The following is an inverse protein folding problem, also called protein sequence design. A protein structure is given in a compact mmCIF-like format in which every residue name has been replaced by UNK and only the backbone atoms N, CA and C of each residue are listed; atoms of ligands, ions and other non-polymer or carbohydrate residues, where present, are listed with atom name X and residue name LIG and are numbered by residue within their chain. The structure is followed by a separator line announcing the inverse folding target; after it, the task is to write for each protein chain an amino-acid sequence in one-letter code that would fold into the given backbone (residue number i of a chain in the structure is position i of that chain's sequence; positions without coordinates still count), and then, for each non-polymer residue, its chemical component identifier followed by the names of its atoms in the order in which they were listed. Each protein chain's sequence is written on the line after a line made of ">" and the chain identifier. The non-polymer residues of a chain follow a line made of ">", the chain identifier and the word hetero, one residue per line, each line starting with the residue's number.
data_IF_877522510705
#
_entry.id   IF_877522510705
#
_cell.length_a   1.000
_cell.length_b   1.000
_cell.length_c   1.000
_cell.angle_alpha   90.00
_cell.angle_beta   90.00
_cell.angle_gamma   90.00
#
_symmetry.space_group_name_H-M   'P 1'
#
loop_
_entity.id
_entity.type
_entity.pdbx_description
1 polymer ?
#
# COMPACT_ATOMS: atom_id res chain seq x y z
N UNK A 1 2.97 -2.80 -7.37
CA UNK A 1 2.62 -2.09 -8.25
C UNK A 1 3.26 -2.29 -9.85
N UNK A 2 4.38 -2.61 -9.99
CA UNK A 2 5.28 -2.97 -10.83
C UNK A 2 4.59 -4.03 -11.84
N UNK A 3 3.95 -5.47 -11.25
CA UNK A 3 3.76 -6.43 -12.14
C UNK A 3 2.24 -5.64 -12.52
N UNK A 4 1.42 -5.40 -11.70
CA UNK A 4 0.07 -4.57 -12.09
C UNK A 4 0.27 -3.86 -13.52
N UNK A 5 0.95 -2.79 -13.31
CA UNK A 5 1.60 -1.71 -14.69
C UNK A 5 2.24 -2.69 -15.71
N UNK A 6 2.82 -3.79 -15.39
CA UNK A 6 3.10 -4.11 -16.53
C UNK A 6 2.40 -4.96 -17.40
N UNK A 7 1.50 -5.43 -16.44
CA UNK A 7 0.03 -6.60 -16.86
C UNK A 7 -0.84 -5.25 -17.88
N UNK A 8 -0.90 -4.02 -17.22
CA UNK A 8 -1.68 -3.07 -17.98
C UNK A 8 -0.57 -2.77 -19.38
N UNK A 9 0.51 -2.12 -19.50
CA UNK A 9 1.19 -1.83 -20.62
C UNK A 9 1.57 -3.01 -21.49
N UNK A 10 1.71 -4.70 -21.08
CA UNK A 10 2.06 -5.16 -21.90
C UNK A 10 1.12 -5.30 -22.98
N UNK A 11 -0.11 -5.34 -23.18
CA UNK A 11 -1.39 -5.54 -24.20
C UNK A 11 -1.11 -3.84 -24.63
N UNK A 12 -0.47 -3.14 -24.56
CA UNK A 12 -0.27 -1.68 -25.36
C UNK A 12 0.64 -2.00 -26.28
N UNK A 13 0.46 -2.19 -27.63
CA UNK A 13 1.73 -2.66 -29.10
C UNK A 13 2.37 -1.44 -29.00
N UNK A 14 2.33 0.09 -28.24
CA UNK A 14 3.75 0.58 -28.08
C UNK A 14 4.70 0.77 -27.70
N UNK A 15 4.33 -0.47 -26.27
CA UNK A 15 5.42 -0.37 -25.76
C UNK A 15 6.63 -1.79 -25.66
N UNK A 16 7.73 -1.77 -25.36
CA UNK A 16 8.56 -2.31 -24.89
C UNK A 16 8.85 -3.02 -23.78
N UNK A 17 8.15 -3.25 -22.69
CA UNK A 17 8.32 -3.59 -21.34
C UNK A 17 9.23 -4.92 -21.03
N UNK A 18 10.24 -4.03 -19.80
CA UNK A 18 11.38 -4.39 -19.11
C UNK A 18 11.42 -4.54 -17.67
N UNK A 19 11.05 -5.15 -16.76
CA UNK A 19 10.67 -5.94 -15.58
C UNK A 19 12.18 -6.27 -15.31
N UNK A 20 12.34 -5.23 -14.06
CA UNK A 20 13.52 -5.67 -13.04
C UNK A 20 12.63 -6.07 -12.01
N UNK A 21 13.26 -6.92 -11.16
CA UNK A 21 12.56 -7.31 -10.21
C UNK A 21 13.69 -8.17 -9.05
N UNK A 22 14.10 -7.66 -8.17
CA UNK A 22 15.51 -8.08 -7.16
C UNK A 22 15.07 -9.99 -6.53
N UNK A 23 13.65 -9.86 -6.33
CA UNK A 23 13.40 -11.47 -6.06
C UNK A 23 12.88 -12.19 -6.56
N UNK A 24 13.78 -12.95 -6.74
CA UNK A 24 13.35 -14.42 -7.12
C UNK A 24 12.19 -15.35 -7.37
N UNK A 25 11.42 -14.90 -5.93
CA UNK A 25 10.32 -15.22 -4.92
C UNK A 25 9.44 -14.71 -4.55
N UNK A 26 8.24 -14.96 -4.80
CA UNK A 26 7.16 -14.11 -4.04
C UNK A 26 7.03 -14.98 -2.55
N UNK A 27 7.30 -14.23 -1.70
CA UNK A 27 7.38 -15.05 -0.36
C UNK A 27 6.82 -14.19 0.81
N UNK A 28 5.83 -13.00 0.41
CA UNK A 28 5.17 -12.19 0.89
C UNK A 28 3.86 -12.63 1.35
N UNK A 29 3.69 -13.56 2.73
CA UNK A 29 2.48 -14.23 2.92
C UNK A 29 1.80 -13.09 3.53
N UNK A 30 1.82 -11.97 3.91
CA UNK A 30 1.16 -10.57 4.82
C UNK A 30 -0.47 -10.95 3.69
N UNK A 31 -1.71 -10.70 4.85
CA UNK A 31 -3.18 -10.65 4.25
C UNK A 31 -3.02 -8.61 3.88
N UNK A 32 -3.33 -8.89 2.63
CA UNK A 32 -3.96 -7.29 2.17
C UNK A 32 -5.41 -7.57 1.62
N UNK A 33 -6.19 -6.25 1.50
CA UNK A 33 -7.55 -6.02 1.00
C UNK A 33 -7.17 -5.43 0.03
N UNK A 34 -7.97 -5.77 -1.48
CA UNK A 34 -7.59 -4.94 -2.36
C UNK A 34 -9.29 -4.31 -2.25
N UNK A 35 -9.52 -2.42 -2.04
CA UNK A 35 -10.58 -1.86 -2.39
C UNK A 35 -11.39 -2.37 -3.37
N UNK A 36 -12.81 -2.14 -3.08
CA UNK A 36 -13.87 -2.75 -4.19
C UNK A 36 -13.70 -1.38 -5.29
N UNK A 37 -13.39 -0.54 -4.80
CA UNK A 37 -13.21 0.93 -5.75
C UNK A 37 -12.10 0.83 -6.97
N UNK A 38 -11.16 -0.40 -6.79
CA UNK A 38 -10.45 -0.72 -8.08
C UNK A 38 -11.03 -0.96 -9.05
N UNK A 39 -11.96 -1.76 -8.55
CA UNK A 39 -12.76 -2.08 -9.77
C UNK A 39 -14.67 -1.40 -10.43
N UNK A 40 -14.70 -0.70 -9.56
CA UNK A 40 -15.63 0.42 -9.14
C UNK A 40 -16.35 0.81 -11.23
N UNK A 41 -17.51 0.64 -11.35
CA UNK A 41 -17.86 0.84 -12.94
C UNK A 41 -18.62 2.19 -13.00
N UNK A 42 -19.12 2.93 -12.03
CA UNK A 42 -19.70 4.47 -11.61
C UNK A 42 -19.06 4.98 -10.73
N UNK A 43 -19.34 6.07 -11.03
CA UNK A 43 -19.06 6.93 -9.91
C UNK A 43 -19.62 6.68 -8.32
N UNK A 44 -20.77 6.46 -8.67
CA UNK A 44 -21.33 5.78 -7.12
C UNK A 44 -20.62 4.47 -6.45
N UNK A 45 -20.68 3.35 -7.52
CA UNK A 45 -19.82 2.44 -6.72
C UNK A 45 -17.82 2.76 -6.37
N UNK A 46 -17.45 3.86 -7.29
CA UNK A 46 -16.50 4.27 -6.59
C UNK A 46 -15.99 5.46 -5.45
N UNK A 47 -17.11 6.06 -5.21
CA UNK A 47 -17.52 6.17 -3.96
C UNK A 47 -17.92 5.75 -2.71
N UNK A 48 -17.99 4.60 -2.72
CA UNK A 48 -18.65 3.90 -1.59
C UNK A 48 -17.77 3.48 -0.35
N UNK A 49 -16.42 3.03 -0.83
CA UNK A 49 -15.37 2.42 0.00
C UNK A 49 -14.74 4.17 1.17
N UNK A 50 -15.20 5.22 0.34
CA UNK A 50 -14.15 6.66 1.11
C UNK A 50 -15.75 7.52 1.15
N UNK A 51 -15.26 7.81 2.18
CA UNK A 51 -16.28 9.02 2.72
C UNK A 51 -17.03 9.42 1.53
N UNK A 52 -18.38 10.06 1.43
CA UNK A 52 -19.68 10.26 0.93
C UNK A 52 -19.05 11.46 -0.35
N UNK A 53 -19.97 10.68 -1.47
CA UNK A 53 -19.66 11.35 -2.88
C UNK A 53 -18.99 13.24 -2.98
N UNK A 54 -19.66 13.51 -1.63
CA UNK A 54 -19.34 15.26 -1.83
C UNK A 54 -17.83 15.29 -1.50
N UNK A 55 -17.20 14.70 -0.63
CA UNK A 55 -16.10 14.38 -0.29
C UNK A 55 -15.17 13.80 -1.32
N UNK A 56 -15.14 13.36 -2.00
CA UNK A 56 -14.73 12.86 -3.16
C UNK A 56 -14.70 13.44 -4.11
N UNK A 57 -15.90 13.99 -4.78
CA UNK A 57 -15.93 15.45 -5.53
C UNK A 57 -14.92 17.05 -5.10
N UNK A 58 -14.73 16.91 -4.10
CA UNK A 58 -14.08 18.17 -3.34
C UNK A 58 -12.74 17.85 -3.66
N UNK A 59 -12.31 16.56 -3.95
CA UNK A 59 -10.54 16.51 -4.00
C UNK A 59 -10.30 15.86 -5.58
N UNK A 60 -11.22 15.52 -6.23
CA UNK A 60 -11.19 15.04 -7.48
C UNK A 60 -12.29 15.61 -8.51
N UNK A 61 -11.77 16.22 -9.78
CA UNK A 61 -12.43 17.17 -10.88
C UNK A 61 -13.02 15.51 -11.13
N UNK A 62 -14.62 15.40 -11.70
CA UNK A 62 -15.67 15.11 -12.09
C UNK A 62 -14.54 14.34 -13.62
N UNK A 63 -14.25 15.07 -14.31
CA UNK A 63 -13.69 14.74 -15.44
C UNK A 63 -12.53 13.79 -15.19
N UNK A 64 -11.37 13.85 -13.89
CA UNK A 64 -10.89 12.67 -13.55
C UNK A 64 -11.27 11.69 -13.21
N UNK A 65 -12.03 11.75 -12.96
CA UNK A 65 -13.06 10.71 -12.30
C UNK A 65 -13.40 9.39 -13.29
N UNK A 66 -13.96 10.08 -14.27
CA UNK A 66 -14.67 10.02 -15.84
C UNK A 66 -13.62 9.41 -16.65
N UNK A 67 -12.21 9.59 -16.49
CA UNK A 67 -11.32 9.71 -17.35
C UNK A 67 -10.91 8.30 -16.75
N UNK A 68 -10.82 7.89 -15.16
CA UNK A 68 -10.42 7.15 -14.74
C UNK A 68 -11.11 5.70 -14.85
N UNK A 69 -12.31 5.81 -14.89
CA UNK A 69 -13.53 4.77 -14.92
C UNK A 69 -13.65 4.31 -16.58
N UNK A 70 -13.35 5.22 -17.41
CA UNK A 70 -13.23 4.99 -18.61
C UNK A 70 -12.04 3.88 -18.99
N UNK A 71 -10.77 4.58 -18.69
CA UNK A 71 -9.58 3.64 -18.47
C UNK A 71 -10.00 2.34 -17.90
N UNK A 72 -10.47 2.18 -17.02
CA UNK A 72 -11.03 0.79 -16.38
C UNK A 72 -11.62 0.02 -17.10
N UNK A 73 -12.61 0.33 -18.08
CA UNK A 73 -13.23 -0.49 -18.76
C UNK A 73 -12.25 -0.71 -19.80
N UNK A 74 -11.54 -0.31 -20.36
CA UNK A 74 -10.32 -0.48 -21.21
C UNK A 74 -9.33 -1.76 -20.64
N UNK A 75 -8.98 -1.81 -19.31
CA UNK A 75 -8.38 -3.01 -18.88
C UNK A 75 -9.06 -4.45 -19.15
N UNK A 76 -7.88 -5.50 -19.80
CA UNK A 76 -8.19 -6.61 -20.20
C UNK A 76 -8.91 -7.31 -19.26
N UNK A 77 -9.97 -8.56 -19.88
CA UNK A 77 -10.87 -9.21 -19.19
C UNK A 77 -10.69 -10.33 -17.82
N UNK A 78 -9.49 -11.03 -18.54
CA UNK A 78 -8.65 -11.52 -17.77
C UNK A 78 -7.80 -10.99 -16.28
N UNK A 79 -7.55 -9.57 -16.44
CA UNK A 79 -6.96 -8.43 -15.61
C UNK A 79 -7.92 -8.30 -14.72
N UNK A 80 -8.93 -7.75 -14.94
CA UNK A 80 -10.13 -6.85 -14.67
C UNK A 80 -10.91 -8.74 -13.76
N UNK A 81 -10.76 -9.77 -13.89
CA UNK A 81 -11.52 -10.82 -13.23
C UNK A 81 -10.89 -11.24 -12.06
N UNK A 82 -9.51 -11.20 -12.47
CA UNK A 82 -8.51 -11.26 -10.93
C UNK A 82 -8.65 -9.97 -9.53
N UNK A 83 -9.04 -8.54 -10.55
CA UNK A 83 -8.69 -7.49 -9.65
C UNK A 83 -10.18 -7.78 -8.82
N UNK A 84 -10.74 -8.07 -9.55
CA UNK A 84 -12.69 -8.33 -8.85
C UNK A 84 -12.68 -9.34 -7.94
N UNK A 85 -11.79 -10.91 -7.87
CA UNK A 85 -11.97 -11.46 -6.68
C UNK A 85 -10.97 -11.32 -6.01
N UNK A 86 -9.73 -10.23 -6.15
CA UNK A 86 -8.86 -9.70 -5.06
C UNK A 86 -9.72 -8.61 -4.01
N UNK A 87 -10.65 -8.28 -4.80
CA UNK A 87 -11.55 -7.14 -4.34
C UNK A 87 -12.43 -7.74 -3.15
N UNK A 88 -13.09 -9.14 -3.02
CA UNK A 88 -13.84 -9.50 -2.43
C UNK A 88 -13.42 -9.99 -1.05
N UNK A 89 -12.30 -9.73 -0.54
CA UNK A 89 -11.80 -10.35 0.73
C UNK A 89 -10.53 -9.82 0.95
N UNK A 90 -10.30 -10.51 2.12
CA UNK A 90 -8.31 -10.59 2.09
C UNK A 90 -7.70 -11.50 1.47
N UNK A 91 -6.38 -11.20 0.55
CA UNK A 91 -5.56 -12.35 0.14
C UNK A 91 -4.23 -12.09 0.69
N UNK A 92 -3.17 -13.03 0.46
CA UNK A 92 -1.86 -12.81 0.36
C UNK A 92 -1.06 -12.44 -0.24
N UNK A 93 -0.33 -11.51 0.05
CA UNK A 93 0.62 -10.41 -1.19
C UNK A 93 1.14 -11.45 -2.02
N UNK A 94 1.43 -12.88 -1.86
CA UNK A 94 2.24 -13.21 -2.51
C UNK A 94 1.23 -14.42 -3.39
N UNK A 95 0.26 -14.03 -3.52
CA UNK A 95 -0.98 -15.05 -4.37
C UNK A 95 -1.31 -14.06 -5.19
N UNK A 96 -1.28 -12.40 -5.26
CA UNK A 96 -1.54 -11.39 -5.86
C UNK A 96 -0.30 -11.19 -6.77
N UNK A 97 0.86 -11.45 -6.00
CA UNK A 97 2.35 -11.11 -6.79
C UNK A 97 2.15 -12.10 -8.06
N UNK A 98 2.42 -13.46 -7.81
CA UNK A 98 2.23 -14.81 -8.16
C UNK A 98 1.07 -14.99 -9.53
N UNK A 99 -0.08 -14.50 -9.46
CA UNK A 99 -1.43 -14.34 -10.42
C UNK A 99 -0.92 -13.29 -11.19
N UNK A 100 -0.40 -12.20 -10.71
CA UNK A 100 -0.23 -11.25 -12.16
C UNK A 100 1.43 -11.61 -12.95
N UNK A 101 2.10 -12.30 -11.82
CA UNK A 101 3.58 -12.84 -12.88
C UNK A 101 3.09 -13.83 -13.65
N UNK A 102 1.91 -15.30 -13.63
CA UNK A 102 1.74 -16.04 -14.26
C UNK A 102 0.56 -15.22 -15.43
N UNK A 103 -0.24 -13.97 -15.45
CA UNK A 103 -0.67 -12.96 -16.00
C UNK A 103 -0.04 -12.73 -17.45
N UNK A 104 1.38 -12.27 -16.88
CA UNK A 104 2.25 -12.02 -17.86
C UNK A 104 2.59 -12.73 -18.48
N UNK A 105 3.23 -14.18 -18.08
CA UNK A 105 3.69 -14.88 -18.66
C UNK A 105 2.64 -15.71 -19.50
N UNK A 106 1.48 -16.08 -19.36
CA UNK A 106 0.32 -16.56 -19.80
C UNK A 106 0.61 -15.68 -21.47
N UNK A 107 0.60 -14.54 -21.52
CA UNK A 107 0.76 -13.36 -22.73
C UNK A 107 1.84 -13.41 -23.55
N UNK A 108 2.12 -14.68 -24.12
CA UNK A 108 3.21 -15.14 -25.20
C UNK A 108 3.53 -13.86 -26.65
N UNK A 109 2.02 -13.44 -27.03
CA UNK A 109 2.11 -12.80 -27.78
C UNK A 109 2.53 -11.16 -27.52
N UNK A 110 2.91 -10.99 -26.30
CA UNK A 110 3.11 -9.75 -26.24
C UNK A 110 4.13 -9.90 -24.92
N UNK A 111 5.84 -10.31 -25.31
CA UNK A 111 7.14 -10.88 -24.34
C UNK A 111 7.36 -9.52 -23.26
N UNK A 112 7.36 -9.98 -22.20
CA UNK A 112 7.90 -8.73 -21.28
C UNK A 112 9.22 -9.28 -21.16
N UNK A 113 10.49 -8.76 -21.82
CA UNK A 113 11.60 -8.99 -20.56
C UNK A 113 11.32 -8.55 -19.13
N UNK A 114 12.08 -9.70 -18.62
CA UNK A 114 12.38 -10.10 -16.98
C UNK A 114 13.65 -10.11 -17.08
N UNK A 115 14.50 -8.99 -15.51
CA UNK A 115 15.69 -9.36 -15.24
C UNK A 115 15.51 -9.28 -13.32
N UNK A 116 15.92 -10.73 -12.66
CA UNK A 116 16.08 -10.74 -11.50
C UNK A 116 17.22 -9.90 -11.30
N UNK A 117 17.29 -8.69 -10.57
CA UNK A 117 18.69 -7.89 -10.37
C UNK A 117 17.44 -7.04 -9.58
N UNK A 118 18.43 -6.08 -8.79
CA UNK A 118 18.44 -4.91 -7.36
C UNK A 118 19.35 -4.33 -8.74
N UNK A 119 18.02 -3.09 -9.04
CA UNK A 119 18.46 -1.99 -10.00
C UNK A 119 19.00 -0.55 -9.23
N UNK A 120 20.00 -0.27 -9.25
CA UNK A 120 20.95 1.38 -8.70
C UNK A 120 20.35 2.38 -9.74
N UNK A 121 20.31 3.25 -9.34
CA UNK A 121 20.04 4.88 -9.72
C UNK A 121 21.56 4.61 -11.24
N UNK A 122 22.65 4.19 -11.18
CA UNK A 122 23.51 4.08 -11.82
C UNK A 122 23.47 3.36 -12.88
N UNK A 123 23.01 1.83 -12.49
CA UNK A 123 22.30 0.98 -13.78
C UNK A 123 21.14 1.52 -14.16
N UNK A 124 20.22 2.10 -13.62
CA UNK A 124 18.70 2.17 -14.49
C UNK A 124 19.00 3.94 -15.19
N UNK A 125 20.28 4.25 -15.41
CA UNK A 125 20.72 5.53 -15.88
C UNK A 125 21.61 5.13 -17.04
N UNK A 126 22.34 3.74 -17.01
CA UNK A 126 23.19 3.61 -18.63
C UNK A 126 22.39 2.51 -18.86
N UNK A 127 20.94 2.28 -18.63
CA UNK A 127 20.44 1.18 -19.37
C UNK A 127 19.44 2.22 -20.20
N UNK A 128 18.89 3.35 -19.50
CA UNK A 128 18.13 4.18 -20.23
C UNK A 128 18.64 4.93 -21.69
N UNK A 129 17.63 4.67 -23.11
CA UNK A 129 17.95 5.69 -24.36
C UNK A 129 17.26 6.53 -24.15
N UNK A 130 17.02 6.90 -25.45
CA UNK A 130 16.52 8.08 -25.52
C UNK A 130 14.83 7.89 -25.78
N UNK A 131 13.95 8.46 -25.26
CA UNK A 131 12.56 8.36 -25.18
C UNK A 131 11.99 7.15 -24.49
N UNK A 132 12.91 6.35 -23.61
CA UNK A 132 12.75 5.19 -22.52
C UNK A 132 11.69 6.04 -21.49
N UNK A 133 11.27 5.35 -20.64
CA UNK A 133 10.17 5.63 -19.52
C UNK A 133 10.76 4.64 -17.91
N UNK A 134 11.28 5.65 -17.65
CA UNK A 134 11.40 4.48 -15.75
C UNK A 134 10.19 4.91 -14.95
N UNK A 135 9.80 3.60 -14.46
CA UNK A 135 9.02 3.71 -13.38
C UNK A 135 9.44 2.84 -11.99
N UNK A 136 9.49 3.74 -11.39
CA UNK A 136 10.20 3.50 -9.75
C UNK A 136 8.81 2.55 -8.89
N UNK A 137 9.18 1.31 -8.61
CA UNK A 137 7.95 0.40 -7.91
C UNK A 137 8.74 -0.37 -6.90
N UNK A 138 9.99 0.23 -6.32
CA UNK A 138 10.83 -0.61 -5.00
C UNK A 138 10.21 -0.37 -3.92
N UNK A 139 9.37 0.47 -3.72
CA UNK A 139 9.01 0.71 -2.48
C UNK A 139 9.67 1.82 -1.46
N UNK A 140 9.43 1.59 -0.68
CA UNK A 140 9.45 3.16 0.61
C UNK A 140 11.04 3.42 0.48
N UNK A 141 11.48 2.53 1.22
CA UNK A 141 13.20 2.69 0.85
C UNK A 141 13.77 3.06 -0.27
N UNK A 142 13.24 3.70 -2.16
CA UNK A 142 13.89 3.44 -3.20
C UNK A 142 14.58 4.26 -3.13
N UNK A 143 15.90 4.26 -3.55
CA UNK A 143 16.97 4.59 -3.70
C UNK A 143 17.40 5.21 -5.35
N UNK A 144 16.07 4.86 -6.15
CA UNK A 144 16.09 5.27 -7.23
C UNK A 144 15.22 6.70 -7.57
N UNK A 145 14.39 7.35 -6.33
CA UNK A 145 13.64 7.98 -5.94
C UNK A 145 14.38 9.24 -5.50
N UNK A 146 15.36 8.51 -4.58
CA UNK A 146 16.06 9.98 -3.36
C UNK A 146 17.25 10.11 -4.73
N UNK A 147 17.45 9.37 -5.38
CA UNK A 147 19.06 10.04 -6.65
C UNK A 147 18.75 11.00 -7.94
N UNK A 148 16.83 9.88 -8.42
CA UNK A 148 16.81 10.50 -9.56
C UNK A 148 15.33 11.70 -9.57
N UNK A 149 14.56 11.40 -8.61
CA UNK A 149 13.68 12.14 -8.67
C UNK A 149 13.78 13.18 -7.41
N UNK A 150 15.01 14.18 -7.26
CA UNK A 150 15.34 14.89 -6.55
C UNK A 150 14.11 15.70 -6.11
N UNK A 151 13.90 16.56 -5.04
CA UNK A 151 12.97 17.78 -4.50
C UNK A 151 13.88 18.93 -4.51
N UNK A 152 12.68 20.10 -4.63
CA UNK A 152 13.42 21.33 -4.94
C UNK A 152 13.74 21.31 -3.46
N UNK A 153 14.98 21.88 -3.19
CA UNK A 153 16.20 21.75 -1.56
C UNK A 153 16.90 20.37 -1.79
N UNK A 154 16.93 19.43 -2.40
CA UNK A 154 17.98 18.47 -2.54
C UNK A 154 19.25 18.84 -2.53
N UNK A 155 19.67 20.62 -3.16
CA UNK A 155 21.02 21.15 -2.97
C UNK A 155 21.21 21.75 -1.61
N UNK A 156 20.39 21.23 -0.66
CA UNK A 156 20.85 21.39 1.02
C UNK A 156 20.94 19.97 1.24
N UNK A 157 20.60 19.08 0.73
CA UNK A 157 20.93 17.47 1.37
C UNK A 157 19.54 17.22 2.11
N UNK A 158 18.28 17.57 2.04
CA UNK A 158 17.32 17.27 2.78
C UNK A 158 16.02 16.39 1.83
N UNK A 159 15.98 15.23 2.74
CA UNK A 159 15.46 13.97 2.36
C UNK A 159 14.35 14.71 1.07
N UNK A 160 14.39 13.73 0.15
CA UNK A 160 13.15 13.65 -0.99
C UNK A 160 12.01 13.49 -0.32
N UNK A 161 11.48 13.46 0.80
CA UNK A 161 9.97 12.82 1.57
C UNK A 161 9.75 13.44 2.54
N UNK A 162 7.93 13.88 2.47
CA UNK A 162 7.98 14.59 3.59
C UNK A 162 7.12 13.60 4.30
N UNK A 163 7.33 13.49 5.84
CA UNK A 163 6.73 12.03 6.72
C UNK A 163 5.81 12.81 7.65
N UNK A 164 5.08 12.23 8.21
CA UNK A 164 3.82 12.67 9.55
C UNK A 164 3.55 11.61 9.74
N UNK A 165 4.55 11.72 11.25
CA UNK A 165 4.44 10.50 12.09
C UNK A 165 2.57 10.14 12.80
N UNK A 166 1.68 9.59 12.46
CA UNK A 166 0.72 9.76 12.93
C UNK A 166 0.62 9.24 14.53
N UNK A 167 1.02 7.54 14.73
CA UNK A 167 1.10 7.04 16.23
C UNK A 167 2.57 6.06 15.64
N UNK A 168 2.42 5.36 17.14
CA UNK A 168 3.19 4.14 17.44
C UNK A 168 2.25 2.73 17.63
N UNK A 169 2.75 1.81 16.63
CA UNK A 169 2.01 0.40 16.98
C UNK A 169 2.75 -0.55 16.94
N UNK A 170 1.57 -1.58 17.70
CA UNK A 170 2.74 -3.14 17.18
C UNK A 170 1.90 -3.89 16.38
N UNK A 171 2.13 -4.58 15.23
CA UNK A 171 1.49 -5.54 14.49
C UNK A 171 1.26 -7.11 15.44
N UNK A 172 0.41 -7.34 15.80
CA UNK A 172 0.46 -8.98 16.31
C UNK A 172 -0.29 -10.04 15.63
N UNK A 173 0.53 -10.55 15.40
CA UNK A 173 -0.10 -11.57 14.34
C UNK A 173 -0.12 -13.48 15.39
N UNK A 174 -1.06 -14.14 14.52
CA UNK A 174 -1.53 -15.02 15.43
C UNK A 174 -2.04 -16.40 15.00
N UNK A 175 -1.85 -17.85 14.63
CA UNK A 175 -3.05 -18.86 14.14
C UNK A 175 -3.59 -18.94 15.37
N UNK A 176 -4.99 -19.19 14.47
CA UNK A 176 -5.86 -19.55 15.88
C UNK A 176 -6.95 -20.86 15.31
N UNK A 177 -6.43 -22.29 16.29
CA UNK A 177 -7.29 -23.25 15.89
C UNK A 177 -8.76 -23.63 15.72
N UNK A 178 -9.57 -22.27 15.21
CA UNK A 178 -11.03 -22.11 14.60
C UNK A 178 -10.88 -21.24 13.63
N UNK A 179 -12.83 -21.47 13.58
CA UNK A 179 -12.99 -20.40 12.37
C UNK A 179 -13.51 -19.30 13.10
N UNK A 180 -13.08 -17.71 12.73
CA UNK A 180 -13.25 -16.64 13.61
C UNK A 180 -13.50 -15.27 12.56
N UNK A 181 -14.42 -14.76 12.71
CA UNK A 181 -15.29 -14.16 11.93
C UNK A 181 -14.69 -12.29 12.52
N UNK A 182 -13.89 -11.87 12.04
CA UNK A 182 -13.52 -11.03 12.90
C UNK A 182 -14.20 -9.57 13.05
N UNK A 183 -15.42 -9.48 11.90
CA UNK A 183 -16.26 -8.36 11.99
C UNK A 183 -17.40 -8.45 13.34
N UNK A 184 -17.54 -9.93 14.04
CA UNK A 184 -17.79 -10.07 15.15
C UNK A 184 -17.24 -9.27 15.87
N UNK A 185 -15.85 -9.24 15.70
CA UNK A 185 -14.81 -8.68 16.73
C UNK A 185 -15.11 -6.85 16.78
N UNK A 186 -15.29 -6.69 16.11
CA UNK A 186 -15.75 -5.06 15.69
C UNK A 186 -17.03 -4.80 16.54
N UNK A 187 -17.77 -5.41 17.16
CA UNK A 187 -18.85 -5.48 17.95
C UNK A 187 -18.32 -5.71 19.47
N UNK A 188 -17.20 -6.27 19.90
CA UNK A 188 -16.43 -6.51 21.05
C UNK A 188 -15.99 -4.62 21.81
N UNK A 189 -15.85 -3.57 21.17
CA UNK A 189 -15.22 -2.72 20.73
C UNK A 189 -16.00 -1.41 21.01
N UNK A 190 -17.34 -1.88 20.88
CA UNK A 190 -18.23 -0.64 21.79
C UNK A 190 -18.28 -0.84 22.91
N UNK A 191 -17.81 -2.17 23.46
CA UNK A 191 -18.11 -2.38 25.02
C UNK A 191 -16.76 -2.31 26.18
N UNK A 192 -15.95 -1.62 25.90
CA UNK A 192 -14.39 -1.74 26.29
C UNK A 192 -14.31 -0.19 26.92
N UNK A 193 -14.02 -0.38 28.14
CA UNK A 193 -13.91 0.36 29.02
C UNK A 193 -12.57 1.30 29.31
N UNK A 194 -11.26 0.78 28.53
CA UNK A 194 -10.18 1.16 28.18
C UNK A 194 -9.57 1.60 27.19
N UNK A 195 -9.36 2.53 26.61
CA UNK A 195 -8.84 2.35 25.13
C UNK A 195 -7.59 2.41 24.95
N UNK A 196 -6.78 2.53 25.73
CA UNK A 196 -5.50 2.51 25.36
C UNK A 196 -4.57 1.15 25.36
N UNK A 197 -3.89 0.98 24.49
CA UNK A 197 -3.29 -0.27 24.18
C UNK A 197 -4.85 -1.10 23.79
N UNK A 198 -5.32 -1.20 23.48
CA UNK A 198 -6.43 -1.73 22.54
C UNK A 198 -6.03 -2.42 21.51
N UNK A 199 -6.57 -3.67 21.78
CA UNK A 199 -5.94 -4.88 20.54
C UNK A 199 -7.43 -4.46 19.62
N UNK A 200 -6.83 -4.43 18.18
CA UNK A 200 -8.20 -4.05 16.98
C UNK A 200 -7.35 -4.93 15.90
N UNK A 201 -8.41 -5.80 16.06
CA UNK A 201 -8.56 -7.09 14.57
C UNK A 201 -8.56 -6.52 13.01
N UNK A 202 -7.80 -6.27 12.51
CA UNK A 202 -7.75 -5.67 11.02
C UNK A 202 -7.94 -6.78 10.20
N UNK A 203 -7.09 -8.02 10.01
CA UNK A 203 -7.08 -8.39 9.22
C UNK A 203 -7.78 -10.39 9.75
N UNK A 204 -8.13 -10.91 8.88
CA UNK A 204 -8.26 -12.11 9.40
C UNK A 204 -8.68 -13.33 8.11
N UNK A 205 -8.25 -14.28 8.46
CA UNK A 205 -8.40 -15.21 6.55
C UNK A 205 -8.32 -16.67 7.55
N UNK A 206 -9.68 -17.83 7.14
CA UNK A 206 -10.20 -19.17 7.58
C UNK A 206 -9.18 -19.88 6.63
N UNK A 207 -8.31 -20.82 7.15
CA UNK A 207 -7.55 -21.48 6.25
C UNK A 207 -7.98 -23.37 6.78
N UNK A 208 -7.70 -24.02 5.89
CA UNK A 208 -8.02 -25.93 5.86
C UNK A 208 -9.55 -25.87 6.18
N UNK A 209 -10.70 -25.38 5.47
CA UNK A 209 -11.63 -25.44 5.68
C UNK A 209 -12.85 -25.23 6.97
N UNK A 210 -12.12 -23.90 7.73
CA UNK A 210 -12.67 -23.46 8.64
C UNK A 210 -12.19 -23.82 9.80
N UNK A 211 -11.10 -24.82 9.91
CA UNK A 211 -10.09 -25.06 10.91
C UNK A 211 -9.09 -24.38 11.65
N UNK A 212 -8.76 -23.21 10.57
CA UNK A 212 -7.40 -22.45 11.24
C UNK A 212 -7.38 -20.90 10.84
N UNK A 213 -7.87 -19.89 11.93
CA UNK A 213 -7.74 -18.62 11.29
C UNK A 213 -6.07 -18.30 11.77
N UNK A 214 -5.86 -17.12 10.64
CA UNK A 214 -4.52 -16.35 10.73
C UNK A 214 -5.24 -14.62 10.95
N UNK A 215 -5.24 -14.53 12.39
CA UNK A 215 -5.30 -13.21 12.71
C UNK A 215 -4.21 -12.32 12.82
N UNK A 216 -4.33 -10.75 12.53
CA UNK A 216 -3.93 -9.76 12.50
C UNK A 216 -4.23 -9.00 12.85
N UNK A 217 -3.66 -7.96 13.90
CA UNK A 217 -4.49 -6.72 14.30
C UNK A 217 -3.42 -5.85 14.55
N UNK A 218 -3.55 -4.76 15.20
CA UNK A 218 -2.88 -3.61 15.96
C UNK A 218 -3.20 -3.57 17.18
N UNK A 219 -1.92 -3.22 17.95
CA UNK A 219 -2.03 -2.41 19.35
C UNK A 219 -1.34 -0.91 19.01
N UNK A 220 -2.15 0.18 19.59
CA UNK A 220 -1.62 1.48 19.63
C UNK A 220 -0.88 1.53 20.63
N UNK A 221 0.25 2.16 20.91
CA UNK A 221 1.09 2.25 22.07
C UNK A 221 1.66 3.87 22.19
N UNK A 222 2.65 3.92 23.39
CA UNK A 222 3.06 5.39 23.56
C UNK A 222 4.74 5.82 22.56
N UNK A 223 4.86 6.65 22.59
CA UNK A 223 6.18 6.28 22.07
C UNK A 223 7.30 6.26 22.87
N UNK A 224 7.11 6.20 24.36
CA UNK A 224 7.64 5.88 25.31
C UNK A 224 7.81 4.14 25.57
N UNK A 225 7.24 3.46 25.10
CA UNK A 225 7.24 2.12 24.93
C UNK A 225 7.68 1.88 23.62
N UNK A 226 7.51 2.37 22.85
CA UNK A 226 8.05 2.55 21.47
C UNK A 226 9.41 2.17 21.87
N UNK A 227 9.93 3.24 21.97
CA UNK A 227 11.40 3.40 22.26
C UNK A 227 12.12 2.35 22.83
N UNK A 228 11.27 1.50 24.46
CA UNK A 228 11.98 0.66 25.26
C UNK A 228 11.71 -0.61 24.49
N UNK A 229 10.65 -1.18 23.69
CA UNK A 229 10.93 -2.66 22.83
C UNK A 229 11.46 -2.98 21.99
N UNK A 230 12.02 -4.17 21.48
CA UNK A 230 12.62 -4.85 20.22
C UNK A 230 11.58 -4.63 19.39
N UNK A 231 12.96 -4.68 17.69
CA UNK A 231 12.04 -4.66 16.93
C UNK A 231 11.05 -5.56 16.42
N UNK A 232 11.22 -7.01 17.18
CA UNK A 232 10.18 -8.27 17.11
C UNK A 232 10.48 -8.74 17.97
N UNK A 233 9.72 -9.44 19.02
CA UNK A 233 9.22 -10.45 20.13
C UNK A 233 8.02 -11.10 19.61
N UNK A 234 8.18 -12.03 20.76
CA UNK A 234 6.95 -12.72 20.98
C UNK A 234 5.54 -12.43 22.08
N UNK A 235 4.80 -13.16 21.92
CA UNK A 235 3.50 -12.67 23.15
C UNK A 235 4.52 -12.99 24.44
N UNK A 236 5.16 -13.81 25.02
CA UNK A 236 6.00 -14.08 26.32
C UNK A 236 6.77 -12.99 26.88
N UNK A 237 7.50 -12.38 25.92
CA UNK A 237 8.45 -11.03 25.67
C UNK A 237 7.27 -10.09 26.49
N UNK A 238 6.41 -9.63 25.93
CA UNK A 238 5.23 -8.57 26.00
C UNK A 238 4.74 -8.80 27.13
N UNK A 239 4.33 -9.93 27.58
CA UNK A 239 3.71 -10.28 28.94
C UNK A 239 4.58 -10.06 30.24
N UNK A 240 6.00 -10.08 29.93
CA UNK A 240 6.87 -10.15 30.88
C UNK A 240 7.71 -8.57 31.53
N UNK A 241 7.66 -8.10 30.30
CA UNK A 241 8.24 -6.32 29.90
C UNK A 241 7.06 -5.92 30.26
N UNK A 242 5.94 -6.18 29.46
CA UNK A 242 5.10 -4.39 28.97
C UNK A 242 3.39 -4.89 29.63
N UNK A 243 3.55 -5.77 30.43
CA UNK A 243 1.72 -6.29 30.87
C UNK A 243 0.70 -5.66 30.68
N UNK A 244 0.65 -4.34 31.01
CA UNK A 244 -0.15 -3.21 30.59
C UNK A 244 -0.45 -3.35 29.10
N UNK A 245 0.59 -3.29 28.03
CA UNK A 245 0.19 -3.66 26.61
C UNK A 245 -0.20 -5.05 26.59
N UNK A 246 -0.26 -5.77 26.90
CA UNK A 246 -0.43 -7.14 26.86
C UNK A 246 -2.05 -7.66 27.26
N UNK A 247 -2.06 -6.96 28.36
CA UNK A 247 -3.81 -7.00 29.24
C UNK A 247 -4.53 -6.96 27.68
N UNK A 248 -4.96 -5.94 27.02
CA UNK A 248 -6.54 -6.08 25.94
C UNK A 248 -6.10 -7.05 25.16
N UNK A 249 -4.70 -7.50 24.48
CA UNK A 249 -4.65 -8.72 23.59
C UNK A 249 -4.65 -9.84 24.61
N UNK A 250 -4.75 -9.93 25.69
CA UNK A 250 -5.03 -11.29 26.04
C UNK A 250 -6.79 -11.43 26.86
N UNK A 251 -7.00 -10.15 27.06
CA UNK A 251 -8.31 -10.10 27.27
C UNK A 251 -9.12 -10.68 25.61
N UNK A 252 -8.68 -9.92 24.58
CA UNK A 252 -9.15 -10.32 23.50
C UNK A 252 -9.47 -11.75 22.79
N UNK A 253 -8.27 -12.22 23.13
CA UNK A 253 -8.03 -14.06 23.32
C UNK A 253 -8.81 -14.72 23.91
N UNK A 254 -8.72 -14.39 25.40
CA UNK A 254 -9.61 -15.12 26.51
C UNK A 254 -11.21 -14.82 25.95
N UNK A 255 -11.38 -13.82 25.02
CA UNK A 255 -12.72 -13.77 25.01
C UNK A 255 -13.40 -14.50 23.51
N UNK A 256 -12.19 -14.73 22.44
CA UNK A 256 -12.33 -15.40 21.26
C UNK A 256 -12.36 -17.31 21.64
N UNK A 257 -11.77 -17.41 22.83
CA UNK A 257 -11.29 -18.88 23.54
C UNK A 257 -12.94 -19.19 23.51
N UNK A 258 -13.18 -18.22 24.38
CA UNK A 258 -14.65 -18.75 25.63
C UNK A 258 -15.69 -19.17 24.17
N UNK A 259 -16.36 -18.28 23.17
CA UNK A 259 -17.13 -17.97 22.09
C UNK A 259 -16.93 -18.76 21.40
N UNK A 260 -15.51 -19.54 21.08
CA UNK A 260 -15.58 -20.35 19.78
C UNK A 260 -14.74 -21.52 20.16
N UNK A 261 -14.22 -22.41 21.40
CA UNK A 261 -13.56 -23.14 21.70
C UNK A 261 -12.57 -23.43 20.98
N UNK A 262 -11.84 -22.55 20.53
CA UNK A 262 -10.10 -23.00 19.88
C UNK A 262 -9.23 -22.03 20.73
N UNK A 263 -8.21 -22.16 20.43
CA UNK A 263 -6.30 -22.19 20.84
C UNK A 263 -5.47 -21.61 19.97
N UNK A 264 -4.90 -20.65 20.72
CA UNK A 264 -3.56 -20.23 19.58
C UNK A 264 -2.66 -21.43 19.25
N UNK A 265 -2.18 -21.32 18.24
CA UNK A 265 -1.31 -22.01 17.47
C UNK A 265 -0.03 -21.97 17.43
N UNK A 266 0.62 -22.51 17.84
CA UNK A 266 2.30 -21.41 17.92
C UNK A 266 2.19 -20.67 19.34
N UNK A 267 3.16 -19.31 18.81
CA UNK A 267 3.15 -18.25 19.52
C UNK A 267 2.85 -17.22 19.03
N UNK A 268 2.58 -16.07 19.77
CA UNK A 268 2.28 -14.49 18.89
C UNK A 268 3.62 -14.01 18.12
N UNK A 269 3.23 -13.81 17.17
CA UNK A 269 4.75 -12.87 16.53
C UNK A 269 4.23 -11.53 16.26
N UNK A 270 4.81 -10.59 17.18
CA UNK A 270 4.91 -9.42 17.68
C UNK A 270 5.81 -8.03 16.65
N UNK A 271 5.30 -7.36 15.80
CA UNK A 271 6.43 -6.36 15.42
C UNK A 271 6.05 -4.91 15.91
N UNK A 272 6.93 -3.94 16.18
CA UNK A 272 7.05 -2.80 16.44
C UNK A 272 7.23 -1.90 15.32
N UNK A 273 5.92 -1.36 14.89
CA UNK A 273 6.40 -0.42 13.87
C UNK A 273 5.56 1.40 14.20
N UNK A 274 6.19 1.87 13.43
CA UNK A 274 5.84 3.69 13.29
C UNK A 274 4.98 3.99 12.53
N UNK A 275 3.73 4.44 12.72
CA UNK A 275 2.63 4.62 11.69
C UNK A 275 3.12 5.69 10.76
N UNK A 276 3.57 5.83 9.98
CA UNK A 276 3.54 6.97 9.03
C UNK A 276 3.28 6.99 7.71
N UNK A 277 2.49 8.46 7.74
CA UNK A 277 2.09 8.81 6.45
C UNK A 277 3.36 9.60 5.87
N UNK A 278 3.62 9.01 4.78
CA UNK A 278 4.76 9.75 4.12
C UNK A 278 4.33 10.40 2.30
N UNK A 279 5.11 11.10 1.54
CA UNK A 279 5.05 11.32 0.03
C UNK A 279 6.77 11.75 -0.32
N UNK A 280 6.98 11.23 -1.60
CA UNK A 280 7.61 12.25 -2.04
C UNK A 280 7.43 13.39 -2.55
N UNK A 281 8.51 14.39 -2.12
CA UNK A 281 8.13 15.85 -2.53
C UNK A 281 7.42 15.99 -4.38
N UNK A 282 8.19 15.38 -5.12
CA UNK A 282 7.46 14.85 -6.62
C UNK A 282 7.81 13.79 -6.72
N UNK A 283 6.55 12.94 -7.47
CA UNK A 283 6.14 11.84 -7.93
C UNK A 283 6.58 11.89 -9.57
N UNK A 284 7.51 12.63 -10.21
CA UNK A 284 8.00 12.73 -11.05
C UNK A 284 8.88 13.48 -11.22
N UNK A 285 9.71 13.22 -11.92
CA UNK A 285 11.14 13.67 -12.44
C UNK A 285 10.93 15.17 -13.80
N UNK A 286 10.72 15.99 -12.71
CA UNK A 286 10.51 17.62 -14.04
C UNK A 286 11.55 18.13 -14.76
N UNK A 287 12.25 17.93 -13.71
CA UNK A 287 13.65 18.64 -14.38
C UNK A 287 14.94 17.19 -13.95
N UNK A 288 15.21 16.35 -14.80
CA UNK A 288 16.23 15.74 -14.49
C UNK A 288 17.03 16.04 -15.51
N UNK A 289 18.29 16.93 -14.68
CA UNK A 289 19.58 16.97 -15.26
C UNK A 289 20.79 15.98 -14.53
N UNK A 290 21.62 15.17 -15.71
CA UNK A 290 22.43 14.53 -14.89
C UNK A 290 23.33 15.85 -14.53
N UNK A 291 24.13 16.01 -13.12
CA UNK A 291 25.05 16.88 -13.43
C UNK A 291 26.64 15.78 -13.09
N UNK A 292 26.73 15.51 -14.49
CA UNK A 292 27.57 14.67 -14.85
C UNK A 292 29.21 15.67 -15.53
N UNK A 293 29.77 16.05 -15.19
CA UNK A 293 31.21 16.62 -15.47
C UNK A 293 31.54 15.39 -17.07
N UNK A 294 31.03 16.02 -18.33
CA UNK A 294 31.75 14.58 -19.44
C UNK A 294 29.97 15.27 -20.46
N UNK A 295 30.88 14.63 -21.89
CA UNK A 295 30.33 15.30 -23.20
C UNK A 295 28.89 14.05 -23.23
N UNK A 296 28.41 13.93 -22.29
CA UNK A 296 27.17 12.87 -22.51
C UNK A 296 25.85 13.33 -22.98
N UNK A 297 25.30 13.70 -24.20
CA UNK A 297 23.58 13.78 -24.54
C UNK A 297 22.56 13.68 -23.56
N UNK A 298 22.03 14.79 -22.86
CA UNK A 298 20.81 14.92 -22.08
C UNK A 298 20.20 13.92 -22.51
N UNK A 299 20.10 12.85 -21.26
CA UNK A 299 19.10 11.69 -21.60
C UNK A 299 17.63 11.96 -20.83
N UNK A 300 16.95 12.53 -21.67
CA UNK A 300 15.44 12.98 -21.23
C UNK A 300 14.85 12.10 -20.59
N UNK A 301 14.56 10.95 -19.91
CA UNK A 301 14.00 9.95 -19.71
C UNK A 301 13.30 10.38 -18.44
N UNK A 302 11.77 10.06 -19.16
CA UNK A 302 11.00 10.61 -17.27
C UNK A 302 11.17 9.49 -16.51
N UNK A 303 11.24 9.52 -14.96
CA UNK A 303 10.61 8.78 -13.99
C UNK A 303 9.57 9.51 -13.70
N UNK A 304 9.06 8.06 -13.20
CA UNK A 304 7.70 8.07 -12.29
C UNK A 304 7.69 7.46 -11.06
N UNK A 305 7.51 7.25 -10.27
CA UNK A 305 7.24 7.12 -9.03
C UNK A 305 5.86 6.51 -8.19
N UNK A 306 5.92 5.58 -8.13
CA UNK A 306 4.47 4.48 -8.16
C UNK A 306 4.23 3.47 -6.81
N UNK A 307 3.00 3.79 -6.11
CA UNK A 307 2.98 3.39 -5.03
C UNK A 307 3.96 3.59 -3.54
N UNK A 308 4.67 2.59 -3.04
CA UNK A 308 5.28 3.22 -1.83
C UNK A 308 6.54 3.84 -2.21
N UNK A 309 7.07 4.06 -2.88
CA UNK A 309 8.03 4.87 -3.69
C UNK A 309 7.48 6.32 -3.79
N UNK A 310 6.58 6.53 -4.23
CA UNK A 310 5.85 7.67 -4.22
C UNK A 310 5.12 8.24 -3.06
N UNK A 311 4.60 7.25 -2.74
CA UNK A 311 3.83 7.41 -1.33
C UNK A 311 3.65 6.42 -0.35
N UNK A 312 3.36 6.32 0.78
CA UNK A 312 2.97 5.47 1.91
C UNK A 312 1.79 5.32 2.58
N UNK A 313 1.26 4.61 2.74
CA UNK A 313 0.12 4.80 3.92
C UNK A 313 -0.08 3.86 5.18
N UNK A 314 -0.60 4.06 6.52
CA UNK A 314 -0.57 3.27 7.09
C UNK A 314 -1.98 2.97 7.14
N UNK A 315 -2.85 1.76 7.62
CA UNK A 315 -3.48 1.04 8.06
C UNK A 315 -3.68 0.31 6.83
N UNK A 316 -3.27 -0.30 6.21
CA UNK A 316 -3.42 -1.41 5.19
C UNK A 316 -4.10 -0.52 3.90
N UNK A 317 -4.01 0.59 3.54
CA UNK A 317 -4.44 1.23 2.18
C UNK A 317 -3.13 0.88 1.03
N UNK A 318 -2.19 1.34 1.46
CA UNK A 318 -0.99 1.27 0.69
C UNK A 318 -1.23 0.81 -0.75
N UNK A 319 -1.87 -0.86 -0.67
CA UNK A 319 -1.70 -1.59 -2.38
C UNK A 319 -2.63 -1.17 -2.91
N UNK A 320 -3.97 -0.75 -2.43
CA UNK A 320 -5.05 -0.08 -3.15
C UNK A 320 -4.76 1.18 -3.96
N UNK A 321 -4.23 1.99 -2.94
CA UNK A 321 -3.54 3.12 -3.12
C UNK A 321 -2.69 3.25 -4.69
N UNK A 322 -1.56 2.21 -4.40
CA UNK A 322 -0.56 1.94 -5.25
C UNK A 322 -1.52 1.52 -6.27
N UNK A 323 -2.22 0.52 -6.33
CA UNK A 323 -2.51 -0.11 -7.41
C UNK A 323 -3.41 1.39 -8.01
N UNK A 324 -4.23 2.17 -7.87
CA UNK A 324 -5.36 3.14 -8.57
C UNK A 324 -4.01 4.07 -8.85
N UNK A 325 -2.85 4.42 -8.82
CA UNK A 325 -1.93 5.29 -9.31
C UNK A 325 -1.25 4.01 -10.41
N UNK A 326 -1.15 3.36 -10.22
CA UNK A 326 -0.52 2.14 -11.37
C UNK A 326 -1.26 2.09 -12.77
N UNK A 327 -2.76 2.26 -12.48
CA UNK A 327 -3.72 2.12 -13.48
C UNK A 327 -3.83 3.80 -13.72
N UNK A 328 -3.98 4.70 -13.02
CA UNK A 328 -3.54 6.12 -13.77
C UNK A 328 -2.78 6.43 -14.56
N UNK A 329 -1.72 5.96 -14.07
CA UNK A 329 -0.29 5.83 -15.03
C UNK A 329 -0.61 5.23 -16.11
N UNK A 330 -0.69 4.16 -16.23
CA UNK A 330 -0.96 3.42 -17.31
C UNK A 330 -1.58 4.28 -18.35
N UNK A 331 -3.05 4.57 -17.49
CA UNK A 331 -3.76 5.16 -18.85
C UNK A 331 -3.38 6.38 -19.10
N UNK A 332 -2.51 7.20 -18.79
CA UNK A 332 -2.13 8.03 -19.40
C UNK A 332 -0.94 8.32 -20.64
N UNK A 333 0.07 6.87 -19.79
CA UNK A 333 1.05 6.26 -20.84
C UNK A 333 0.15 5.70 -22.06
N UNK A 334 -0.85 5.08 -22.52
CA UNK A 334 -1.36 4.63 -23.13
C UNK A 334 -1.94 5.75 -24.38
N UNK A 335 -2.14 6.76 -23.76
CA UNK A 335 -2.67 8.00 -24.63
C UNK A 335 -1.51 8.53 -25.98
N UNK A 336 -2.12 8.15 -27.28
CA UNK A 336 -1.11 8.80 -27.82
C UNK A 336 -0.39 10.55 -28.23
N UNK A 337 -1.81 11.01 -28.09
CA UNK A 337 -1.66 12.57 -28.42
C UNK A 337 -1.30 13.35 -26.87
N UNK A 338 -0.83 12.58 -26.03
CA UNK A 338 -0.51 13.40 -24.94
C UNK A 338 0.54 13.93 -24.67
N UNK A 339 1.39 15.06 -24.77
CA UNK A 339 2.58 15.48 -24.61
C UNK A 339 3.20 14.89 -23.14
N UNK A 340 4.28 14.94 -23.26
CA UNK A 340 5.32 14.08 -22.09
C UNK A 340 4.92 15.52 -20.97
N UNK A 341 5.39 16.47 -20.92
CA UNK A 341 5.22 17.39 -20.42
C UNK A 341 3.81 17.34 -19.56
N UNK A 342 2.93 17.35 -20.00
CA UNK A 342 1.55 17.29 -19.57
C UNK A 342 1.20 16.11 -19.00
N UNK A 343 1.48 14.93 -19.38
CA UNK A 343 1.63 14.12 -18.35
C UNK A 343 2.26 13.25 -17.33
N UNK A 344 3.75 14.31 -17.49
CA UNK A 344 4.01 14.24 -15.98
C UNK A 344 3.37 15.62 -15.22
N UNK A 345 2.91 16.24 -15.63
CA UNK A 345 2.15 17.12 -14.79
C UNK A 345 0.97 16.70 -14.21
N UNK A 346 0.11 15.71 -15.08
CA UNK A 346 -1.16 15.21 -14.65
C UNK A 346 -0.52 13.90 -13.40
N UNK A 347 0.06 13.53 -13.80
CA UNK A 347 0.71 12.29 -12.99
C UNK A 347 0.99 13.12 -11.84
N UNK A 348 1.71 13.94 -11.89
CA UNK A 348 2.32 14.38 -10.50
C UNK A 348 1.16 15.20 -9.51
N UNK A 349 -0.01 15.72 -10.12
CA UNK A 349 -1.19 16.66 -9.54
C UNK A 349 -2.08 15.30 -8.79
N UNK A 350 -2.25 14.00 -9.72
CA UNK A 350 -2.94 12.96 -9.48
C UNK A 350 -1.92 12.31 -8.02
N UNK A 351 -1.08 11.80 -8.00
CA UNK A 351 -0.57 11.50 -6.90
C UNK A 351 -0.44 12.65 -5.81
N UNK A 352 -0.27 13.57 -6.11
CA UNK A 352 -0.59 14.44 -4.85
C UNK A 352 -2.13 14.87 -4.25
N UNK A 353 -3.07 14.72 -5.46
CA UNK A 353 -4.54 14.22 -4.77
C UNK A 353 -4.52 13.15 -4.05
N UNK A 354 -4.05 11.97 -4.44
CA UNK A 354 -4.23 10.45 -3.86
C UNK A 354 -3.73 11.20 -2.35
N UNK A 355 -2.51 11.77 -2.50
CA UNK A 355 -2.04 11.69 -0.87
C UNK A 355 -2.95 12.43 -0.19
N UNK A 356 -3.47 13.51 -0.60
CA UNK A 356 -4.55 14.27 0.58
C UNK A 356 -5.53 13.63 0.65
N UNK A 357 -6.22 12.66 0.03
CA UNK A 357 -7.23 11.91 0.39
C UNK A 357 -6.64 10.73 1.40
N UNK A 358 -5.75 10.25 1.00
CA UNK A 358 -4.96 9.09 2.43
C UNK A 358 -4.74 10.10 3.64
N UNK A 359 -4.54 10.98 3.24
CA UNK A 359 -3.95 12.16 4.58
C UNK A 359 -5.16 12.33 5.92
N UNK A 360 -6.32 12.82 5.10
CA UNK A 360 -7.34 12.88 5.10
C UNK A 360 -8.19 11.65 5.86
N UNK A 361 -7.88 10.63 5.24
CA UNK A 361 -8.90 9.60 5.97
C UNK A 361 -8.05 8.75 7.18
N UNK A 362 -6.20 9.38 6.91
CA UNK A 362 -5.86 8.82 8.22
C UNK A 362 -5.85 9.38 9.18
N UNK A 363 -5.77 10.64 9.11
CA UNK A 363 -6.36 11.83 10.32
C UNK A 363 -7.23 11.28 11.47
N UNK A 364 -8.53 11.14 9.59
CA UNK A 364 -9.94 10.71 10.72
C UNK A 364 -9.91 9.41 11.14
N UNK A 365 -9.16 8.34 10.62
CA UNK A 365 -8.99 6.74 11.73
C UNK A 365 -8.49 7.46 12.97
N UNK A 366 -7.67 8.30 12.59
CA UNK A 366 -6.96 8.35 14.12
C UNK A 366 -7.64 9.33 14.99
N UNK A 367 -8.41 10.33 14.33
CA UNK A 367 -9.21 11.15 15.46
C UNK A 367 -10.67 10.26 15.64
N UNK A 368 -11.17 9.62 15.38
CA UNK A 368 -12.20 8.65 15.48
C UNK A 368 -11.47 7.42 16.65
N UNK A 369 -10.50 7.27 16.58
CA UNK A 369 -9.94 6.20 17.96
C UNK A 369 -9.48 6.84 19.19
N UNK A 370 -8.78 8.36 18.55
CA UNK A 370 -8.84 9.20 20.06
C UNK A 370 -10.06 9.55 20.72
N UNK A 371 -11.19 9.46 19.87
CA UNK A 371 -12.70 9.78 20.28
C UNK A 371 -12.90 8.56 21.00
N UNK A 372 -12.84 7.65 20.63
CA UNK A 372 -13.60 6.62 21.32
C UNK A 372 -12.15 6.26 22.37
N UNK A 373 -11.35 6.52 22.58
CA UNK A 373 -10.20 6.91 23.74
C UNK A 373 -11.12 7.86 24.69
N UNK A 374 -11.23 8.93 24.09
CA UNK A 374 -11.75 9.94 25.34
C UNK A 374 -13.10 8.88 25.80
N UNK A 375 -14.15 8.79 25.05
CA UNK A 375 -15.68 8.19 25.60
C UNK A 375 -15.56 7.06 26.63
N UNK A 376 -14.73 6.19 26.83
CA UNK A 376 -14.36 5.19 27.55
C UNK A 376 -13.72 5.52 28.98
N UNK A 377 -12.53 6.39 29.00
CA UNK A 377 -12.57 7.37 30.27
C UNK A 377 -14.28 8.37 30.51
N UNK A 378 -14.79 8.64 30.02
CA UNK A 378 -15.63 9.47 30.34
C UNK A 378 -17.06 8.92 31.27
N UNK A 379 -16.89 7.63 30.63
CA UNK A 379 -18.02 6.35 31.11
C UNK A 379 -17.74 5.24 31.95
N UNK A 380 -16.28 5.31 32.54
CA UNK A 380 -16.03 4.66 33.55
C UNK A 380 -15.81 5.90 34.78
#
# INVERSE_FOLDING_TARGET
>A
MGLLLTALLQTAERFSVHLYEKRRDYTRTRMVQVASYLVADSVASYCTDYIDEESVQAVFDPQEITAGLAFRQSIPPDLMARLRGWAQGFCPLNAIERSLSDLIDARQSHPVRRSVAAVTAEDAMAMLAPGDILIDCTGSNSLLRDQLVPGAGAVDGSPNTFKIRLEYALVVTFLYGQAYDCNESCKYYKNIENAHYKFIPAVNRTYYDGSISHVTGIVSITAEDYERMPSRFDGHWLRSHFPHVAESMDRFIAKVKEETNGEIIGDLEIIRIPLDLYRARHATSREWRRTGTGDHPFIRSPVFLVGDSAMGSPYFQSISLGFECAMFLAGLLVQRDLPLPDMLDRYELYAYKQWLRVYMRSKMIKHNKDLLECVGDTVA
#
